data_IF_686762849957
#
_entry.id   IF_686762849957
#
_cell.length_a   1.000
_cell.length_b   1.000
_cell.length_c   1.000
_cell.angle_alpha   90.00
_cell.angle_beta   90.00
_cell.angle_gamma   90.00
#
_symmetry.space_group_name_H-M   'P 1'
#
loop_
_entity.id
_entity.type
_entity.pdbx_description
1 polymer ?
#
# COMPACT_ATOMS: atom_id res chain seq x y z
N UNK A 1 -8.11 -17.81 -58.10
CA UNK A 1 -8.12 -17.09 -57.31
C UNK A 1 -7.17 -18.27 -55.94
N UNK A 2 -6.65 -17.96 -55.08
CA UNK A 2 -5.99 -18.82 -54.00
C UNK A 2 -6.30 -17.53 -52.49
N UNK A 3 -7.44 -18.43 -51.75
CA UNK A 3 -7.49 -17.81 -50.32
C UNK A 3 -6.31 -17.93 -49.58
N UNK A 4 -5.83 -16.80 -48.81
CA UNK A 4 -5.25 -16.37 -48.00
C UNK A 4 -6.21 -16.63 -46.64
N UNK A 5 -5.74 -17.55 -45.97
CA UNK A 5 -6.71 -17.37 -44.64
C UNK A 5 -5.78 -17.14 -43.75
N UNK A 6 -5.50 -15.89 -42.92
CA UNK A 6 -4.66 -15.48 -42.16
C UNK A 6 -6.04 -16.06 -40.88
N UNK A 7 -5.46 -16.81 -39.95
CA UNK A 7 -5.91 -17.00 -38.63
C UNK A 7 -4.98 -15.99 -37.95
N UNK A 8 -5.99 -15.25 -37.14
CA UNK A 8 -6.08 -14.77 -36.20
C UNK A 8 -6.61 -15.35 -34.48
N UNK A 9 -5.31 -15.84 -34.32
CA UNK A 9 -4.91 -16.66 -32.67
C UNK A 9 -5.32 -15.39 -31.93
N UNK A 10 -6.42 -15.33 -31.12
CA UNK A 10 -6.16 -14.15 -30.01
C UNK A 10 -6.23 -14.64 -29.17
N UNK A 11 -4.93 -15.28 -28.63
CA UNK A 11 -4.63 -15.58 -27.03
C UNK A 11 -5.32 -14.92 -26.89
N UNK A 12 -6.44 -14.72 -25.66
CA UNK A 12 -7.10 -14.51 -24.94
C UNK A 12 -6.03 -14.80 -23.79
N UNK A 13 -5.51 -13.47 -23.30
CA UNK A 13 -4.71 -13.09 -21.92
C UNK A 13 -5.69 -13.35 -21.40
N UNK A 14 -6.09 -14.56 -20.62
CA UNK A 14 -6.72 -14.60 -19.40
C UNK A 14 -6.04 -13.61 -18.11
N UNK A 15 -6.34 -12.35 -18.45
CA UNK A 15 -5.64 -11.55 -17.16
C UNK A 15 -6.47 -12.07 -16.21
N UNK A 16 -5.26 -13.47 -15.19
CA UNK A 16 -5.75 -13.25 -14.10
C UNK A 16 -5.54 -11.90 -12.92
N UNK A 17 -6.75 -11.63 -12.90
CA UNK A 17 -6.33 -11.15 -11.52
C UNK A 17 -5.93 -11.74 -10.12
N UNK A 18 -4.72 -11.07 -10.23
CA UNK A 18 -4.15 -12.30 -9.29
C UNK A 18 -5.09 -11.28 -7.46
N UNK A 19 -5.92 -12.02 -7.12
CA UNK A 19 -6.84 -11.88 -6.41
C UNK A 19 -5.47 -12.06 -4.89
N UNK A 20 -5.41 -10.23 -4.70
CA UNK A 20 -4.46 -9.84 -3.55
C UNK A 20 -5.09 -10.00 -2.52
N UNK A 21 -5.31 -11.15 -1.45
CA UNK A 21 -6.01 -10.71 -0.29
C UNK A 21 -4.72 -10.17 0.69
N UNK A 22 -5.55 -9.27 1.54
CA UNK A 22 -4.48 -8.84 2.88
C UNK A 22 -4.18 -10.24 3.68
N UNK A 23 -3.05 -10.94 4.64
CA UNK A 23 -2.63 -11.41 5.04
C UNK A 23 -2.33 -10.89 6.17
N UNK A 24 -2.72 -10.42 7.12
CA UNK A 24 -2.18 -9.72 8.63
C UNK A 24 -0.95 -10.17 9.38
N UNK A 25 -1.19 -11.47 9.86
CA UNK A 25 -0.12 -12.39 10.26
C UNK A 25 0.98 -12.83 9.65
N UNK A 26 0.94 -12.45 8.04
CA UNK A 26 2.22 -12.67 7.26
C UNK A 26 2.72 -11.54 6.78
N UNK A 27 2.52 -10.49 6.97
CA UNK A 27 2.61 -9.19 6.53
C UNK A 27 3.89 -8.74 7.66
N UNK A 28 4.84 -8.03 7.14
CA UNK A 28 5.62 -7.25 7.23
C UNK A 28 5.66 -5.69 7.23
N UNK A 29 6.13 -4.88 8.38
CA UNK A 29 6.07 -3.76 8.17
C UNK A 29 7.23 -3.30 8.53
N UNK A 30 7.57 -2.04 7.28
CA UNK A 30 9.17 -1.21 7.26
C UNK A 30 9.05 0.08 7.88
N UNK A 31 9.53 0.79 8.48
CA UNK A 31 9.39 1.98 8.67
C UNK A 31 10.53 2.64 8.10
N UNK A 32 10.60 2.97 6.41
CA UNK A 32 11.35 4.08 5.82
C UNK A 32 11.34 5.55 5.94
N UNK A 33 13.12 6.24 6.02
CA UNK A 33 13.04 6.74 5.80
C UNK A 33 13.70 7.39 4.04
N UNK A 34 13.12 8.81 4.09
CA UNK A 34 13.57 9.47 2.69
C UNK A 34 13.52 10.84 2.36
N UNK A 35 14.54 11.07 1.80
CA UNK A 35 14.41 13.05 1.65
C UNK A 35 13.49 12.66 -0.01
N UNK A 36 12.65 13.97 0.35
CA UNK A 36 12.00 14.27 -1.38
C UNK A 36 10.47 14.22 -0.96
N UNK A 37 10.16 13.25 0.20
CA UNK A 37 8.73 13.33 0.33
C UNK A 37 7.95 14.78 1.17
N UNK A 38 8.45 15.49 0.91
CA UNK A 38 7.90 17.04 1.93
C UNK A 38 6.75 17.70 1.76
N UNK A 39 5.67 17.30 0.86
CA UNK A 39 4.41 17.67 0.98
C UNK A 39 3.39 16.33 0.44
N UNK A 40 2.29 17.03 0.73
CA UNK A 40 1.12 15.90 0.43
C UNK A 40 1.00 15.05 -0.31
N UNK A 41 1.09 15.89 -1.60
CA UNK A 41 1.62 14.87 -3.07
C UNK A 41 2.00 14.17 -3.25
N UNK A 42 3.46 14.56 -3.04
CA UNK A 42 4.94 13.85 -3.35
C UNK A 42 4.63 12.34 -2.21
N UNK A 43 4.53 12.86 -1.02
CA UNK A 43 4.55 11.67 0.02
C UNK A 43 3.37 10.30 -0.03
N UNK A 44 1.95 11.30 -0.88
CA UNK A 44 1.02 9.84 -1.08
C UNK A 44 1.36 9.09 -2.48
N UNK A 45 2.12 10.25 -3.29
CA UNK A 45 2.75 9.28 -4.38
C UNK A 45 3.06 8.08 -4.73
N UNK A 46 4.54 8.52 -3.92
CA UNK A 46 5.46 7.67 -3.72
C UNK A 46 5.25 6.29 -2.85
N UNK A 47 4.27 6.56 -1.88
CA UNK A 47 3.54 5.25 -1.61
C UNK A 47 2.77 4.43 -2.27
N UNK A 48 1.91 5.28 -2.73
CA UNK A 48 0.88 4.57 -4.24
C UNK A 48 1.43 4.13 -5.36
N UNK A 49 3.54 4.80 -5.48
CA UNK A 49 3.99 4.40 -6.53
C UNK A 49 4.25 2.73 -5.93
N UNK A 50 4.76 2.90 -4.88
CA UNK A 50 4.87 1.44 -4.53
C UNK A 50 4.35 0.63 -4.62
N UNK A 51 2.63 0.90 -4.27
CA UNK A 51 1.58 0.06 -4.35
C UNK A 51 1.36 -0.69 -5.66
N UNK A 52 1.10 0.28 -6.52
CA UNK A 52 1.18 -0.01 -7.91
C UNK A 52 2.21 -0.99 -8.27
N UNK A 53 3.43 -1.15 -8.63
CA UNK A 53 4.47 -1.64 -8.99
C UNK A 53 4.54 -3.24 -7.77
N UNK A 54 3.70 -2.68 -6.79
CA UNK A 54 3.39 -4.13 -6.16
C UNK A 54 4.74 -4.60 -5.24
N UNK A 55 5.53 -3.41 -4.94
CA UNK A 55 6.36 -3.84 -3.86
C UNK A 55 5.98 -3.14 -2.26
N UNK A 56 4.54 -3.08 -2.08
CA UNK A 56 4.11 -3.07 -1.06
C UNK A 56 3.13 -2.87 -0.83
N UNK A 57 1.97 -4.01 0.02
CA UNK A 57 0.48 -4.27 -0.50
C UNK A 57 -0.03 -2.86 0.37
N UNK A 58 0.56 -2.17 1.26
CA UNK A 58 -0.19 -1.23 1.49
C UNK A 58 0.76 -0.17 2.36
N UNK A 59 0.53 1.18 2.28
CA UNK A 59 1.62 1.90 2.86
C UNK A 59 1.23 4.23 3.40
N UNK A 60 1.48 4.27 3.86
CA UNK A 60 1.34 5.52 4.66
C UNK A 60 2.83 6.14 4.21
N UNK A 61 3.05 7.58 3.69
CA UNK A 61 3.82 8.76 4.32
C UNK A 61 3.56 9.55 4.64
N UNK A 62 4.34 10.09 5.74
CA UNK A 62 4.32 10.96 6.56
C UNK A 62 4.91 12.43 5.76
N UNK A 63 4.30 13.62 5.13
CA UNK A 63 4.83 14.46 4.40
C UNK A 63 5.97 14.92 6.13
N UNK A 64 5.37 15.73 6.94
CA UNK A 64 6.38 15.91 8.15
C UNK A 64 7.37 15.88 8.62
N UNK A 65 7.74 14.05 8.21
CA UNK A 65 8.60 13.39 8.73
C UNK A 65 9.42 13.28 7.50
N UNK A 66 8.77 12.62 6.58
CA UNK A 66 9.74 11.59 5.06
C UNK A 66 9.76 10.52 5.57
N UNK A 67 8.89 10.34 6.89
CA UNK A 67 8.91 8.73 6.95
C UNK A 67 7.51 7.57 6.12
N UNK A 68 7.97 6.90 5.65
CA UNK A 68 6.51 6.12 5.16
C UNK A 68 6.72 4.72 5.84
N UNK A 69 5.33 3.80 6.17
CA UNK A 69 5.24 2.80 6.90
C UNK A 69 4.46 1.99 5.77
N UNK A 70 5.58 1.12 5.20
CA UNK A 70 5.37 -0.14 4.16
C UNK A 70 4.78 -1.14 4.65
N UNK A 71 3.77 -1.50 4.16
CA UNK A 71 3.37 -3.16 4.52
C UNK A 71 3.74 -3.74 3.81
N UNK A 72 4.67 -5.21 3.73
CA UNK A 72 5.13 -5.84 2.60
C UNK A 72 4.99 -7.34 2.82
N UNK A 73 4.62 -8.21 2.04
CA UNK A 73 5.19 -9.62 1.75
C UNK A 73 5.78 -10.30 2.49
N UNK A 74 7.49 -9.62 2.01
CA UNK A 74 8.48 -9.96 2.40
C UNK A 74 9.65 -9.14 2.71
N UNK A 75 10.45 -9.15 3.36
CA UNK A 75 11.92 -8.49 3.55
C UNK A 75 12.65 -8.14 1.94
N UNK A 76 12.65 -9.10 0.92
CA UNK A 76 13.02 -8.75 -0.59
C UNK A 76 12.47 -7.44 -1.23
N UNK A 77 11.35 -7.36 -0.89
CA UNK A 77 10.32 -5.88 -1.35
C UNK A 77 11.25 -4.87 -0.94
N UNK A 78 11.51 -4.71 0.74
CA UNK A 78 12.37 -3.42 1.09
C UNK A 78 13.50 -3.00 0.14
N UNK A 79 14.35 -3.91 -0.23
CA UNK A 79 15.45 -3.39 -0.81
C UNK A 79 14.99 -2.84 -2.62
N UNK A 80 14.03 -3.93 -2.94
CA UNK A 80 13.11 -3.00 -4.18
C UNK A 80 12.52 -1.88 -3.91
N UNK A 81 11.77 -1.62 -2.80
CA UNK A 81 11.44 -0.02 -2.61
C UNK A 81 12.75 0.82 -2.72
N UNK A 82 14.22 0.05 -2.00
CA UNK A 82 15.33 1.15 -1.75
C UNK A 82 15.71 1.62 -3.39
N UNK A 83 15.30 0.68 -3.85
CA UNK A 83 15.67 1.10 -5.47
C UNK A 83 14.60 1.95 -6.24
N UNK A 84 13.83 1.55 -6.16
CA UNK A 84 12.37 2.37 -6.52
C UNK A 84 12.74 3.65 -6.28
N UNK A 85 13.06 4.42 -5.27
CA UNK A 85 12.71 5.28 -4.34
C UNK A 85 14.17 5.84 -5.05
N UNK A 86 15.21 5.59 -4.82
CA UNK A 86 16.57 6.39 -5.33
C UNK A 86 16.31 6.53 -7.27
N UNK A 87 15.79 5.54 -8.24
CA UNK A 87 15.69 6.04 -9.72
C UNK A 87 14.09 6.80 -9.60
N UNK A 88 13.25 7.25 -8.39
CA UNK A 88 12.29 8.53 -8.62
C UNK A 88 13.30 9.41 -8.50
N UNK A 89 13.20 10.52 -9.53
CA UNK A 89 13.51 12.07 -9.76
C UNK A 89 13.42 12.78 -8.30
N UNK A 90 13.67 13.34 -8.11
CA UNK A 90 13.50 13.93 -6.81
C UNK A 90 13.33 13.13 -5.12
N UNK A 91 13.71 11.96 -4.91
CA UNK A 91 13.18 11.23 -3.95
C UNK A 91 15.43 10.35 -3.65
N UNK A 92 15.35 10.51 -2.20
CA UNK A 92 16.54 9.80 -2.26
C UNK A 92 16.11 8.46 -0.74
N UNK A 93 16.69 7.59 -0.81
CA UNK A 93 16.20 6.66 0.17
C UNK A 93 17.19 6.83 1.04
N UNK A 94 17.06 6.63 2.57
CA UNK A 94 17.98 7.21 3.89
C UNK A 94 18.08 5.73 4.37
N UNK A 95 17.04 5.06 4.87
CA UNK A 95 17.39 3.84 5.73
C UNK A 95 15.98 3.48 5.84
N UNK A 96 15.77 1.99 6.65
CA UNK A 96 15.18 1.43 7.08
C UNK A 96 14.75 0.54 8.57
N UNK A 97 13.76 0.58 9.30
CA UNK A 97 13.58 -0.34 10.29
C UNK A 97 12.57 -1.44 10.28
N UNK A 98 12.79 -2.31 10.72
CA UNK A 98 11.69 -3.47 10.72
C UNK A 98 10.70 -2.96 11.95
N UNK A 99 9.48 -2.91 12.25
CA UNK A 99 9.13 -2.65 13.20
C UNK A 99 7.64 -3.67 13.01
N UNK A 100 7.31 -4.48 14.21
CA UNK A 100 6.00 -5.32 14.45
C UNK A 100 5.03 -4.56 13.86
N UNK A 101 4.29 -4.94 13.52
CA UNK A 101 2.69 -5.26 12.07
C UNK A 101 2.22 -5.28 13.44
N UNK A 102 1.65 -4.06 14.40
CA UNK A 102 0.07 -4.91 15.29
C UNK A 102 -1.12 -4.05 15.19
N UNK A 103 -2.28 -4.44 15.94
CA UNK A 103 -3.57 -3.83 15.31
C UNK A 103 -3.65 -2.54 15.00
N UNK A 104 -2.73 -1.64 16.23
CA UNK A 104 -3.10 -0.69 16.70
C UNK A 104 -2.12 0.11 15.57
N UNK A 105 -1.06 0.29 15.25
CA UNK A 105 -0.12 0.79 14.30
C UNK A 105 -0.89 0.22 13.15
N UNK A 106 -1.14 -0.63 12.55
CA UNK A 106 -2.02 -1.07 11.17
C UNK A 106 -3.13 -0.45 11.24
N UNK A 107 -4.15 0.10 12.31
CA UNK A 107 -5.11 0.86 12.20
C UNK A 107 -4.67 2.81 12.19
N UNK A 108 -4.10 2.98 12.77
CA UNK A 108 -3.41 4.16 13.08
C UNK A 108 -2.66 4.13 11.42
N UNK A 109 -2.15 3.80 10.60
CA UNK A 109 -1.64 3.59 9.20
C UNK A 109 -2.89 3.84 8.11
N UNK A 110 -4.17 2.85 8.77
CA UNK A 110 -4.75 3.27 7.44
C UNK A 110 -5.95 4.39 8.08
N UNK A 111 -5.71 4.54 8.98
CA UNK A 111 -6.66 5.90 8.95
C UNK A 111 -5.94 6.91 9.01
N UNK A 112 -4.76 7.16 8.81
CA UNK A 112 -3.87 8.19 8.48
C UNK A 112 -4.01 8.24 6.75
N UNK A 113 -3.82 7.45 5.98
CA UNK A 113 -4.21 7.15 4.83
C UNK A 113 -5.01 7.72 4.40
N UNK A 114 -6.17 7.26 5.15
CA UNK A 114 -7.61 7.65 5.04
C UNK A 114 -8.10 9.19 5.30
N UNK A 115 -7.18 10.11 5.46
CA UNK A 115 -7.25 11.52 5.75
C UNK A 115 -7.10 11.90 6.97
N UNK A 116 -7.53 11.12 7.65
CA UNK A 116 -7.88 11.02 9.02
C UNK A 116 -6.59 11.97 10.13
N UNK A 117 -6.71 12.78 11.14
CA UNK A 117 -6.16 12.83 12.27
C UNK A 117 -6.36 11.86 13.53
N UNK A 118 -5.17 11.81 14.02
CA UNK A 118 -5.32 11.11 15.15
C UNK A 118 -6.31 11.56 15.72
N UNK A 119 -6.78 12.61 16.61
CA UNK A 119 -8.40 13.25 17.16
C UNK A 119 -9.11 12.62 16.67
N UNK A 120 -9.52 12.19 15.63
CA UNK A 120 -10.65 11.60 14.77
C UNK A 120 -11.14 10.48 14.82
N UNK A 121 -10.06 9.49 14.91
CA UNK A 121 -9.46 8.30 15.23
C UNK A 121 -11.02 7.25 15.88
N UNK A 122 -11.10 8.05 17.37
CA UNK A 122 -12.40 7.39 18.22
C UNK A 122 -13.54 7.48 17.58
N UNK A 123 -13.80 8.26 16.83
CA UNK A 123 -15.06 9.56 16.59
C UNK A 123 -15.82 8.99 15.21
N UNK A 124 -14.81 8.87 14.06
CA UNK A 124 -15.05 8.51 12.78
C UNK A 124 -14.25 7.03 12.28
N UNK A 125 -15.29 5.94 11.73
CA UNK A 125 -15.02 4.92 11.51
C UNK A 125 -13.89 4.77 10.21
N UNK A 126 -13.36 3.69 9.99
CA UNK A 126 -12.48 3.48 8.76
C UNK A 126 -13.20 3.98 6.99
N UNK A 127 -12.57 4.69 6.38
CA UNK A 127 -13.13 5.09 4.95
C UNK A 127 -12.61 3.58 4.07
N UNK A 128 -13.14 3.20 3.35
CA UNK A 128 -12.74 2.81 2.13
C UNK A 128 -11.64 3.07 1.54
N UNK A 129 -10.34 3.02 1.38
CA UNK A 129 -9.18 3.28 0.10
C UNK A 129 -9.50 2.12 -1.03
N UNK A 130 -9.15 2.34 -1.88
CA UNK A 130 -9.16 2.39 -3.28
C UNK A 130 -7.63 2.01 -3.67
N UNK A 131 -7.48 0.68 -3.70
CA UNK A 131 -6.37 0.42 -4.11
C UNK A 131 -5.95 -0.03 -5.61
N UNK A 132 -6.37 1.12 -6.55
CA UNK A 132 -6.17 0.65 -8.03
C UNK A 132 -7.40 0.03 -8.44
N UNK A 133 -6.62 -1.64 -9.23
CA UNK A 133 -8.02 -2.39 -10.14
C UNK A 133 -7.62 -3.35 -9.25
N UNK A 134 -6.65 -3.36 -7.53
CA UNK A 134 -7.24 -4.48 -6.50
C UNK A 134 -8.36 -4.61 -5.62
N UNK A 135 -9.40 -4.83 -5.91
CA UNK A 135 -10.58 -4.73 -5.33
C UNK A 135 -10.70 -5.70 -4.12
N UNK A 136 -9.75 -6.99 -3.98
CA UNK A 136 -9.80 -8.04 -3.09
C UNK A 136 -9.17 -7.12 -1.69
N UNK A 137 -8.04 -6.77 -2.05
CA UNK A 137 -7.13 -6.00 -1.41
C UNK A 137 -7.70 -5.20 -0.68
N UNK A 138 -8.86 -4.04 -1.49
CA UNK A 138 -9.28 -3.17 -0.94
C UNK A 138 -10.45 -3.80 0.57
N UNK A 139 -11.02 -4.44 -0.38
CA UNK A 139 -11.96 -5.07 1.00
C UNK A 139 -11.21 -5.69 2.11
N UNK A 140 -10.13 -6.26 1.84
CA UNK A 140 -9.67 -6.75 3.02
C UNK A 140 -8.67 -6.31 3.75
N UNK A 141 -8.27 -5.11 3.14
CA UNK A 141 -8.08 -3.89 4.31
C UNK A 141 -8.30 -3.34 5.07
N UNK A 142 -9.93 -2.80 4.27
CA UNK A 142 -10.97 -2.01 5.08
C UNK A 142 -11.52 -2.92 6.14
N UNK A 143 -12.06 -4.44 5.98
CA UNK A 143 -12.45 -5.36 6.76
C UNK A 143 -11.42 -5.35 7.65
N UNK A 144 -10.18 -5.64 7.61
CA UNK A 144 -9.09 -5.52 8.61
C UNK A 144 -9.53 -4.36 9.68
N UNK A 145 -9.35 -3.58 9.05
CA UNK A 145 -9.58 -1.76 9.51
C UNK A 145 -10.27 -1.76 10.58
N UNK A 146 -12.33 -1.78 10.06
CA UNK A 146 -12.77 -1.70 10.86
C UNK A 146 -13.16 -2.61 11.85
N UNK A 147 -12.94 -4.16 11.59
CA UNK A 147 -13.10 -5.17 13.05
C UNK A 147 -11.96 -4.58 13.67
N UNK A 148 -10.53 -4.01 13.68
CA UNK A 148 -10.05 -3.29 14.67
C UNK A 148 -10.35 -2.58 15.78
N UNK A 149 -11.32 -1.38 14.43
CA UNK A 149 -11.46 -0.06 14.98
C UNK A 149 -13.20 -0.30 15.77
N UNK A 150 -14.14 -1.23 15.46
CA UNK A 150 -14.70 -1.83 16.09
C UNK A 150 -14.35 -2.45 17.68
N UNK A 151 -13.54 -3.40 17.84
CA UNK A 151 -12.63 -3.64 18.59
C UNK A 151 -12.30 -2.68 19.71
N UNK A 152 -11.73 -1.74 19.18
CA UNK A 152 -11.34 -0.38 20.24
C UNK A 152 -11.93 0.49 21.17
N UNK A 153 -13.31 0.86 19.75
CA UNK A 153 -13.97 2.13 19.87
C UNK A 153 -15.64 1.30 20.55
N UNK A 154 -16.08 0.73 19.56
CA UNK A 154 -17.48 0.86 19.60
C UNK A 154 -18.23 -0.25 20.36
N UNK A 155 -17.50 -0.48 22.19
CA UNK A 155 -18.04 -0.93 23.10
C UNK A 155 -19.25 -0.75 23.16
#
# INVERSE_FOLDING_TARGET
MKKLIILFVFISSTCFSQDIIFNFQKAQLYKITMEGANDFNKADNIGRTMEKMQLAIFSYVDPTTSTGYFIVDNFYKVHEIEKAINNQSGYKYIGFEEMQLSETLFLEIYMKRGGFGTAEFSNQPPKKIQMGPFNELTYSLFNKANEIWDKKYKK
#
